data_IF_387204886743
#
_entry.id   IF_387204886743
#
_cell.length_a   1.000
_cell.length_b   1.000
_cell.length_c   1.000
_cell.angle_alpha   90.00
_cell.angle_beta   90.00
_cell.angle_gamma   90.00
#
_symmetry.space_group_name_H-M   'P 1'
#
loop_
_entity.id
_entity.type
_entity.pdbx_description
1 polymer ?
#
# COMPACT_ATOMS: atom_id res chain seq x y z
N UNK A 1 -1.25 18.63 11.29
CA UNK A 1 -0.11 18.73 12.31
C UNK A 1 -1.33 18.63 13.75
N UNK A 2 -1.60 19.84 14.28
CA UNK A 2 -2.06 20.60 15.30
C UNK A 2 -3.18 18.75 15.85
N UNK A 3 -3.94 18.62 14.95
CA UNK A 3 -4.75 17.60 15.66
C UNK A 3 -4.45 15.97 15.75
N UNK A 4 -3.22 15.77 14.94
CA UNK A 4 -2.26 14.81 14.87
C UNK A 4 -1.84 14.78 16.74
N UNK A 5 -1.17 15.87 17.00
CA UNK A 5 -0.42 16.33 18.57
C UNK A 5 -1.49 15.88 19.54
N UNK A 6 -2.86 16.22 18.95
CA UNK A 6 -4.25 16.00 19.81
C UNK A 6 -4.41 14.94 20.07
N UNK A 7 -4.11 14.23 19.41
CA UNK A 7 -4.40 12.63 19.77
C UNK A 7 -5.74 11.99 18.24
N UNK A 8 -5.95 12.92 17.37
CA UNK A 8 -6.78 12.29 16.65
C UNK A 8 -6.75 10.75 15.61
N UNK A 9 -5.55 10.49 15.66
CA UNK A 9 -5.39 9.58 14.97
C UNK A 9 -5.94 7.62 15.27
N UNK A 10 -6.17 7.82 16.56
CA UNK A 10 -7.23 6.46 16.87
C UNK A 10 -8.45 6.70 16.54
N UNK A 11 -8.96 8.15 16.73
CA UNK A 11 -10.29 8.42 16.35
C UNK A 11 -10.31 8.12 15.18
N UNK A 12 -9.66 8.51 14.07
CA UNK A 12 -9.52 8.27 12.45
C UNK A 12 -9.51 6.99 12.41
N UNK A 13 -8.78 6.20 12.88
CA UNK A 13 -8.89 4.25 12.61
C UNK A 13 -9.97 4.00 13.31
N UNK A 14 -10.93 4.45 14.01
CA UNK A 14 -11.93 3.79 14.77
C UNK A 14 -12.86 4.38 13.83
N UNK A 15 -12.75 5.44 13.05
CA UNK A 15 -13.65 6.03 12.06
C UNK A 15 -13.99 5.08 11.02
N UNK A 16 -12.69 4.75 10.32
CA UNK A 16 -12.51 3.77 9.32
C UNK A 16 -12.81 2.07 9.36
N UNK A 17 -12.77 1.80 10.62
CA UNK A 17 -12.70 0.45 11.06
C UNK A 17 -14.54 0.40 11.41
N UNK A 18 -15.21 1.60 12.10
CA UNK A 18 -16.50 0.80 12.93
C UNK A 18 -17.69 2.02 11.62
N UNK A 19 -17.27 3.03 10.94
CA UNK A 19 -18.21 4.15 10.20
C UNK A 19 -18.19 3.97 8.60
N UNK A 20 -18.98 3.42 8.05
CA UNK A 20 -18.46 3.29 6.77
C UNK A 20 -18.71 4.65 6.17
N UNK A 21 -19.94 5.34 6.35
CA UNK A 21 -20.20 6.84 5.70
C UNK A 21 -18.99 8.13 5.63
N UNK A 22 -18.16 7.72 6.47
CA UNK A 22 -16.94 8.28 7.16
C UNK A 22 -15.69 7.47 6.72
N UNK A 23 -15.80 6.10 6.35
CA UNK A 23 -14.64 5.70 6.05
C UNK A 23 -13.30 6.46 5.00
N UNK A 24 -14.20 6.52 3.87
CA UNK A 24 -12.99 6.81 2.72
C UNK A 24 -12.46 8.45 3.32
N UNK A 25 -13.08 9.29 3.83
CA UNK A 25 -12.52 10.76 4.39
C UNK A 25 -11.87 10.58 5.44
N UNK A 26 -12.18 9.97 6.77
CA UNK A 26 -10.90 9.27 7.80
C UNK A 26 -9.85 8.73 7.69
N UNK A 27 -9.98 7.87 6.52
CA UNK A 27 -8.64 7.10 5.55
C UNK A 27 -8.01 8.47 4.48
N UNK A 28 -8.60 8.96 3.88
CA UNK A 28 -7.87 9.95 3.02
C UNK A 28 -6.90 10.84 4.65
N UNK A 29 -7.75 11.43 5.10
CA UNK A 29 -6.64 11.94 6.41
C UNK A 29 -5.41 11.24 6.99
N UNK A 30 -6.10 9.94 7.23
CA UNK A 30 -4.66 9.32 8.14
C UNK A 30 -3.36 8.87 6.77
N UNK A 31 -4.02 8.55 4.93
CA UNK A 31 -2.88 8.25 4.57
C UNK A 31 -2.52 9.78 4.24
N UNK A 32 -3.13 10.94 3.98
CA UNK A 32 -2.18 12.66 4.55
C UNK A 32 -0.91 12.66 5.20
N UNK A 33 -1.16 12.05 6.27
CA UNK A 33 -0.12 12.08 7.25
C UNK A 33 0.86 11.31 7.27
N UNK A 34 0.55 10.36 6.55
CA UNK A 34 2.61 9.99 5.90
C UNK A 34 3.30 10.57 5.03
N UNK A 35 2.61 11.90 4.66
CA UNK A 35 3.20 12.89 4.03
C UNK A 35 3.43 14.01 4.26
N UNK A 36 2.96 14.07 5.34
CA UNK A 36 3.07 15.72 6.50
C UNK A 36 3.90 15.91 6.80
N UNK A 37 4.34 16.77 8.41
CA UNK A 37 5.06 16.52 9.07
C UNK A 37 6.20 15.47 9.65
N UNK A 38 7.11 15.99 10.17
CA UNK A 38 7.82 14.78 11.03
C UNK A 38 7.27 14.09 12.49
N UNK A 39 6.45 15.22 13.16
CA UNK A 39 5.36 15.54 14.10
C UNK A 39 4.40 14.36 13.76
N UNK A 40 3.72 14.53 12.64
CA UNK A 40 2.12 13.97 12.22
C UNK A 40 2.63 12.13 11.52
N UNK A 41 3.71 12.08 11.09
CA UNK A 41 3.98 10.74 10.72
C UNK A 41 4.59 10.23 12.41
N UNK A 42 5.45 10.81 13.40
CA UNK A 42 5.74 10.46 14.35
C UNK A 42 4.21 9.79 15.02
N UNK A 43 3.26 10.74 15.07
CA UNK A 43 1.94 10.40 15.84
C UNK A 43 1.49 9.15 14.96
N UNK A 44 1.39 9.29 14.01
CA UNK A 44 0.84 8.50 13.10
C UNK A 44 1.60 6.75 13.81
N UNK A 45 3.04 6.83 13.55
CA UNK A 45 3.50 5.51 13.52
C UNK A 45 3.50 4.68 15.16
N UNK A 46 3.29 6.23 16.14
CA UNK A 46 3.15 5.56 17.88
C UNK A 46 1.88 5.11 17.86
N UNK A 47 0.81 5.29 17.09
CA UNK A 47 -0.35 4.57 17.32
C UNK A 47 -0.67 3.21 15.84
N UNK A 48 0.29 2.80 15.71
CA UNK A 48 0.71 1.71 14.48
C UNK A 48 -0.04 1.93 12.99
N UNK A 49 0.01 2.88 12.83
CA UNK A 49 -0.37 3.32 11.43
C UNK A 49 0.18 2.62 10.40
N UNK A 50 1.33 1.68 10.61
CA UNK A 50 2.05 1.00 9.68
C UNK A 50 1.38 -0.05 9.62
N UNK A 51 1.19 -1.10 10.54
CA UNK A 51 -0.40 -2.22 10.52
C UNK A 51 -1.38 -1.45 10.20
N UNK A 52 -1.81 -0.63 10.75
CA UNK A 52 -3.03 -0.21 10.45
C UNK A 52 -3.31 -0.28 8.62
N UNK A 53 -2.53 0.46 8.19
CA UNK A 53 -2.15 0.39 6.58
C UNK A 53 -2.75 -0.80 5.93
N UNK A 54 -1.60 -1.52 6.37
CA UNK A 54 -1.22 -2.91 5.94
C UNK A 54 -2.50 -3.83 5.63
N UNK A 55 -3.04 -3.40 7.20
CA UNK A 55 -4.70 -4.64 7.11
C UNK A 55 -5.19 -3.55 6.14
N UNK A 56 -5.51 -2.28 6.18
CA UNK A 56 -6.77 -1.24 5.11
C UNK A 56 -6.26 -2.44 3.55
N UNK A 57 -5.41 -2.52 3.06
CA UNK A 57 -5.04 -3.42 2.23
C UNK A 57 -6.47 -4.84 2.14
N UNK A 58 -6.97 -5.19 2.74
CA UNK A 58 -7.76 -6.36 2.58
C UNK A 58 -9.30 -5.62 2.49
N UNK A 59 -9.68 -4.32 2.72
CA UNK A 59 -10.83 -3.23 2.12
C UNK A 59 -10.56 -3.13 0.49
N UNK A 60 -11.43 -3.17 -0.23
CA UNK A 60 -10.97 -3.05 -1.61
C UNK A 60 -10.97 -1.83 -2.16
N UNK A 61 -12.24 -0.82 -1.54
CA UNK A 61 -12.23 0.99 -1.29
C UNK A 61 -10.67 1.37 -0.94
N UNK A 62 -9.89 0.45 0.27
CA UNK A 62 -8.90 0.97 0.50
C UNK A 62 -7.34 0.75 0.17
N UNK A 63 -7.66 0.08 -0.60
CA UNK A 63 -6.65 -0.92 -1.32
C UNK A 63 -5.48 -0.13 -1.92
N UNK A 64 -5.59 0.54 -3.15
CA UNK A 64 -5.06 1.77 -3.31
C UNK A 64 -4.63 2.34 -3.07
N UNK A 65 -5.25 3.54 -2.13
CA UNK A 65 -5.14 4.38 -1.49
C UNK A 65 -3.84 3.98 -0.04
N UNK A 66 -4.37 3.08 0.48
CA UNK A 66 -3.33 2.42 1.54
C UNK A 66 -2.15 1.92 1.31
N UNK A 67 -1.59 1.49 0.02
CA UNK A 67 -0.26 1.17 -0.56
C UNK A 67 0.26 2.38 -0.91
N UNK A 68 -0.48 3.36 -1.88
CA UNK A 68 0.11 4.61 -2.37
C UNK A 68 0.96 5.31 -0.61
N UNK A 69 0.00 5.45 0.30
CA UNK A 69 0.32 5.79 1.32
C UNK A 69 1.33 4.99 2.34
N UNK A 70 1.41 3.50 1.82
CA UNK A 70 2.77 3.05 2.74
C UNK A 70 4.09 3.45 1.70
N UNK A 71 3.47 3.35 0.47
CA UNK A 71 5.06 3.62 -0.80
C UNK A 71 5.81 5.03 -0.10
N UNK A 72 4.47 6.01 0.11
CA UNK A 72 4.85 7.14 0.18
C UNK A 72 5.67 7.42 1.15
N UNK A 73 5.35 7.33 2.80
CA UNK A 73 6.17 6.75 3.94
C UNK A 73 7.27 6.49 3.43
N UNK A 74 7.97 5.41 3.02
CA UNK A 74 8.90 4.34 2.38
C UNK A 74 9.41 5.70 1.91
N UNK A 75 9.30 6.17 1.33
CA UNK A 75 9.78 7.05 0.09
C UNK A 75 10.40 8.79 0.67
N UNK A 76 9.93 8.71 2.11
CA UNK A 76 10.49 9.96 2.70
C UNK A 76 11.89 9.92 3.47
N UNK A 77 12.39 11.04 2.49
CA UNK A 77 13.81 11.00 2.68
C UNK A 77 14.25 12.06 3.44
N UNK A 78 13.91 11.76 5.23
CA UNK A 78 14.30 12.27 6.52
C UNK A 78 15.28 11.56 6.60
N UNK A 79 16.61 12.24 6.59
CA UNK A 79 17.83 11.47 7.00
C UNK A 79 17.87 11.30 8.80
N UNK A 80 17.57 12.58 9.92
CA UNK A 80 17.32 12.22 11.14
C UNK A 80 16.31 10.91 11.35
N UNK A 81 15.38 11.01 10.72
CA UNK A 81 14.15 9.96 11.27
C UNK A 81 14.26 8.67 10.99
N UNK A 82 15.27 8.71 9.63
CA UNK A 82 15.11 7.22 9.33
C UNK A 82 13.86 6.16 8.91
N UNK A 83 13.30 7.47 8.60
CA UNK A 83 11.49 6.75 8.08
C UNK A 83 11.90 5.25 7.40
N UNK A 84 12.66 4.90 5.86
CA UNK A 84 12.64 4.53 5.31
C UNK A 84 12.50 2.98 6.35
N UNK A 85 14.09 2.73 6.72
CA UNK A 85 14.33 2.01 7.54
C UNK A 85 13.27 1.60 8.49
N UNK A 86 12.59 2.28 9.40
CA UNK A 86 11.55 1.92 10.58
C UNK A 86 10.14 1.73 9.44
N UNK A 87 10.07 2.13 8.61
CA UNK A 87 8.96 1.54 7.84
C UNK A 87 8.99 0.15 7.14
N UNK A 88 10.40 -0.10 6.96
CA UNK A 88 11.17 -1.29 5.79
C UNK A 88 10.86 -2.49 7.06
N UNK A 89 11.52 -1.84 8.03
CA UNK A 89 11.15 -3.22 9.28
C UNK A 89 9.96 -3.60 9.59
N UNK A 90 9.06 -2.62 9.70
CA UNK A 90 7.53 -3.26 10.53
C UNK A 90 6.92 -3.71 8.88
N UNK A 91 7.23 -3.33 7.71
CA UNK A 91 6.40 -4.39 6.83
C UNK A 91 7.23 -5.71 6.44
N UNK A 92 8.22 -5.90 6.98
CA UNK A 92 8.99 -7.17 7.12
C UNK A 92 9.06 -8.16 8.35
N UNK A 93 8.88 -7.02 9.19
CA UNK A 93 8.49 -7.43 10.97
C UNK A 93 8.20 -9.09 10.79
N UNK A 94 6.40 -8.99 9.76
CA UNK A 94 5.47 -10.02 9.83
C UNK A 94 5.52 -10.46 8.86
N UNK A 95 5.29 -11.48 7.94
CA UNK A 95 4.77 -12.14 6.76
C UNK A 95 3.49 -11.32 6.11
N UNK A 96 2.56 -10.41 6.99
CA UNK A 96 1.53 -10.03 6.68
C UNK A 96 1.65 -9.27 5.60
N UNK A 97 2.36 -8.28 5.54
CA UNK A 97 2.35 -7.45 3.98
C UNK A 97 2.56 -8.33 2.74
N UNK A 98 3.49 -8.79 3.15
CA UNK A 98 4.12 -10.15 1.95
C UNK A 98 2.90 -11.04 0.83
N UNK A 99 2.25 -11.06 2.54
CA UNK A 99 0.83 -12.20 1.97
C UNK A 99 0.00 -11.75 1.42
N UNK A 100 -0.52 -9.83 2.30
CA UNK A 100 -1.79 -9.51 1.29
C UNK A 100 -1.14 -8.65 -0.01
N UNK A 101 0.03 -8.61 -0.04
CA UNK A 101 0.73 -8.27 -1.56
C UNK A 101 0.64 -9.43 -2.44
N UNK A 102 0.61 -10.44 -2.12
CA UNK A 102 0.48 -11.77 -2.99
C UNK A 102 -1.05 -11.95 -3.52
N UNK A 103 -1.77 -11.84 -2.33
CA UNK A 103 -3.03 -12.04 -2.34
C UNK A 103 -3.65 -11.25 -2.98
N UNK A 104 -3.63 -10.04 -3.12
CA UNK A 104 -3.69 -8.44 -4.12
C UNK A 104 -3.46 -8.90 -5.41
N UNK A 105 -2.06 -9.59 -5.40
CA UNK A 105 -1.95 -9.73 -6.95
C UNK A 105 -2.97 -10.83 -7.70
N UNK A 106 -3.27 -12.19 -7.15
CA UNK A 106 -4.18 -12.73 -7.43
C UNK A 106 -5.62 -12.47 -7.47
N UNK A 107 -6.09 -11.28 -7.51
CA UNK A 107 -7.22 -10.76 -7.90
C UNK A 107 -7.42 -10.29 -9.36
N UNK A 108 -8.52 -10.26 -9.68
CA UNK A 108 -8.13 -9.83 -11.56
C UNK A 108 -8.41 -8.40 -12.01
N UNK A 109 -8.49 -7.56 -11.45
CA UNK A 109 -8.31 -5.97 -11.65
C UNK A 109 -7.35 -5.83 -10.55
N UNK A 110 -6.51 -6.42 -10.39
CA UNK A 110 -4.88 -6.02 -9.42
C UNK A 110 -4.24 -4.96 -9.86
N UNK A 111 -3.57 -5.66 -11.57
CA UNK A 111 -2.64 -5.21 -11.71
C UNK A 111 -2.66 -3.94 -12.21
N UNK A 112 -3.89 -3.24 -12.54
CA UNK A 112 -3.56 -2.02 -13.21
C UNK A 112 -3.45 -1.00 -12.07
N UNK A 113 -3.43 -1.23 -11.08
CA UNK A 113 -3.52 -0.10 -9.98
C UNK A 113 -2.14 -0.57 -9.34
N UNK A 114 -1.99 -1.74 -8.57
CA UNK A 114 -0.82 -2.15 -8.18
C UNK A 114 0.55 -2.42 -8.63
N UNK A 115 0.44 -2.44 -10.05
CA UNK A 115 2.07 -2.57 -10.85
C UNK A 115 2.64 -1.29 -10.48
N UNK A 116 1.75 -0.27 -10.96
CA UNK A 116 2.78 1.17 -10.59
C UNK A 116 3.52 1.29 -8.94
N UNK A 117 2.39 0.94 -7.90
CA UNK A 117 2.98 0.81 -7.00
C UNK A 117 3.77 0.16 -6.44
N UNK A 118 3.60 -1.45 -7.18
CA UNK A 118 4.75 -2.16 -6.91
C UNK A 118 6.37 -2.06 -7.02
N UNK A 119 6.04 -1.64 -8.52
CA UNK A 119 7.32 -0.92 -9.17
C UNK A 119 8.05 0.15 -8.50
N UNK A 120 6.90 0.92 -7.63
CA UNK A 120 8.36 2.34 -6.72
C UNK A 120 8.31 1.52 -5.45
N UNK A 121 7.58 0.70 -4.83
CA UNK A 121 7.84 -0.45 -3.88
C UNK A 121 9.40 -1.18 -3.53
N UNK A 122 9.92 -1.40 -5.03
CA UNK A 122 10.79 -2.38 -5.65
C UNK A 122 12.03 -1.27 -5.87
N UNK A 123 11.45 -0.29 -6.42
CA UNK A 123 12.71 0.65 -6.95
C UNK A 123 13.16 1.54 -5.50
N UNK A 124 12.35 1.73 -4.26
CA UNK A 124 12.56 2.38 -3.36
C UNK A 124 13.25 1.69 -2.41
N UNK A 125 12.35 0.52 -1.64
CA UNK A 125 13.37 -0.78 -0.81
C UNK A 125 13.90 -1.60 -1.56
N UNK A 126 15.29 -1.81 -1.43
CA UNK A 126 15.77 -3.40 -1.40
C UNK A 126 16.05 -4.00 -0.96
N UNK A 127 15.21 -4.40 0.35
CA UNK A 127 14.80 -4.97 1.31
C UNK A 127 13.48 -5.49 0.75
N UNK A 128 12.88 -4.61 0.42
CA UNK A 128 11.06 -5.45 0.01
C UNK A 128 11.59 -5.66 -0.97
N UNK A 129 12.54 -5.27 -1.87
CA UNK A 129 12.61 -6.10 -3.38
C UNK A 129 13.56 -7.32 -2.96
N UNK A 130 14.20 -7.62 -2.03
CA UNK A 130 14.51 -8.70 -1.85
C UNK A 130 13.63 -10.11 -1.34
N UNK A 131 12.90 -9.33 -0.48
CA UNK A 131 11.57 -10.19 0.13
C UNK A 131 10.79 -11.23 -0.85
N UNK A 132 10.11 -9.87 -2.34
CA UNK A 132 9.62 -10.14 -3.22
C UNK A 132 10.17 -11.35 -4.05
N UNK A 133 11.51 -11.42 -4.19
CA UNK A 133 12.18 -11.88 -5.49
C UNK A 133 12.62 -13.41 -4.47
N UNK A 134 12.80 -13.83 -3.31
CA UNK A 134 12.17 -14.79 -2.82
C UNK A 134 11.02 -15.85 -2.48
N UNK A 135 9.99 -14.82 -3.50
CA UNK A 135 8.58 -15.03 -3.61
C UNK A 135 8.39 -15.60 -4.67
N UNK A 136 8.35 -17.08 -4.54
CA UNK A 136 8.35 -18.18 -5.97
C UNK A 136 6.73 -18.04 -6.11
N UNK A 137 6.06 -18.14 -5.31
CA UNK A 137 4.20 -17.64 -5.59
C UNK A 137 3.70 -16.51 -6.54
N UNK A 138 4.45 -15.49 -6.27
CA UNK A 138 4.72 -14.23 -7.02
C UNK A 138 4.79 -13.91 -8.27
N UNK A 139 6.24 -14.16 -8.71
CA UNK A 139 6.47 -14.59 -9.78
C UNK A 139 5.70 -15.82 -10.69
N UNK A 140 5.56 -16.68 -10.20
CA UNK A 140 4.35 -17.82 -11.16
C UNK A 140 3.44 -16.74 -11.06
N UNK A 141 2.59 -16.44 -10.60
CA UNK A 141 1.30 -15.51 -10.54
C UNK A 141 1.84 -14.41 -11.83
N UNK A 142 2.58 -13.83 -11.44
CA UNK A 142 2.86 -12.86 -12.65
C UNK A 142 3.22 -13.26 -13.88
N UNK A 143 4.08 -14.13 -13.99
CA UNK A 143 4.19 -14.90 -15.10
C UNK A 143 2.68 -15.52 -15.94
N UNK A 144 1.54 -15.85 -15.17
CA UNK A 144 0.57 -16.43 -15.75
C UNK A 144 -0.30 -15.31 -16.23
N UNK A 145 -0.33 -13.82 -15.48
CA UNK A 145 -1.02 -13.25 -15.89
C UNK A 145 -0.71 -12.66 -16.92
N UNK A 146 0.39 -12.18 -17.18
CA UNK A 146 1.32 -11.81 -18.50
C UNK A 146 0.84 -12.48 -19.74
N UNK A 147 1.32 -13.90 -19.47
CA UNK A 147 1.25 -14.58 -20.49
C UNK A 147 -1.00 -14.87 -21.26
N UNK A 148 -1.88 -14.92 -19.92
CA UNK A 148 -3.19 -14.33 -20.28
C UNK A 148 -3.74 -12.97 -20.70
N UNK A 149 -3.14 -12.01 -20.51
CA UNK A 149 -3.54 -11.01 -21.49
C UNK A 149 -3.22 -11.38 -22.85
N UNK A 150 -4.85 -11.59 -23.67
CA UNK A 150 -4.78 -12.15 -24.90
C UNK A 150 -4.53 -10.55 -26.03
N UNK A 151 -3.56 -11.00 -27.25
CA UNK A 151 -3.17 -9.76 -27.71
C UNK A 151 -4.37 -9.02 -28.18
N UNK A 152 -4.47 -7.92 -28.13
CA UNK A 152 -5.51 -7.16 -28.15
C UNK A 152 -6.45 -7.78 -29.47
N UNK A 153 -7.67 -7.84 -29.50
CA UNK A 153 -8.64 -8.57 -30.52
C UNK A 153 -8.91 -7.23 -31.36
N UNK A 154 -8.21 -7.03 -32.31
CA UNK A 154 -8.24 -6.14 -33.38
C UNK A 154 -9.15 -7.03 -33.75
N UNK A 155 -10.61 -6.47 -34.20
CA UNK A 155 -11.89 -7.78 -34.37
C UNK A 155 -11.71 -6.97 -36.24
N UNK A 156 -11.40 -7.68 -37.12
CA UNK A 156 -11.75 -7.93 -38.53
C UNK A 156 -13.58 -7.20 -38.95
N UNK A 157 -13.31 -5.82 -38.79
CA UNK A 157 -15.00 -5.61 -39.50
C UNK A 157 -14.57 -6.14 -41.06
N UNK A 158 -15.30 -7.06 -41.22
CA UNK A 158 -15.66 -7.28 -43.00
C UNK A 158 -17.32 -6.87 -43.22
N UNK A 159 -17.02 -5.58 -44.19
CA UNK A 159 -18.41 -5.58 -45.14
C UNK A 159 -18.94 -6.56 -45.39
N UNK A 160 -20.51 -6.48 -45.63
CA UNK A 160 -21.15 -7.43 -46.17
C UNK A 160 -21.61 -6.11 -47.23
#
# INVERSE_FOLDING_TARGET
EQAALAGIVPLLQDLVENREFLQNDAFSMLCDMTRASLATRKALWTQGGVSFLVRSLTVPDLQTPALEALVDWLGVREHHAQWRARVEGALLENEEFMNTICKLFLTPDALVFMVKQLLRLVHISHQIKDALVRNDAFFRELCSKIERQPDGSCSPEMPV
#
